data_IF_189564646138
#
_entry.id   IF_189564646138
#
_cell.length_a   1.000
_cell.length_b   1.000
_cell.length_c   1.000
_cell.angle_alpha   90.00
_cell.angle_beta   90.00
_cell.angle_gamma   90.00
#
_symmetry.space_group_name_H-M   'P 1'
#
loop_
_entity.id
_entity.type
_entity.pdbx_description
1 polymer ?
#
# COMPACT_ATOMS: atom_id res chain seq x y z
N UNK A 1 -6.05 20.06 -34.07
CA UNK A 1 -5.62 19.05 -34.61
C UNK A 1 -4.43 19.09 -35.17
N UNK A 2 -3.56 19.12 -34.22
CA UNK A 2 -1.99 19.26 -34.58
C UNK A 2 -1.41 17.80 -34.67
N UNK A 3 -1.29 17.84 -35.99
CA UNK A 3 -0.23 16.50 -36.69
C UNK A 3 1.30 16.81 -35.73
N UNK A 4 2.01 15.92 -34.92
CA UNK A 4 3.15 16.32 -34.46
C UNK A 4 4.12 16.13 -36.27
N UNK A 5 5.05 17.16 -36.04
CA UNK A 5 5.72 17.40 -37.39
C UNK A 5 6.61 15.75 -36.65
N UNK A 6 7.32 15.51 -38.14
CA UNK A 6 8.05 14.33 -38.48
C UNK A 6 9.23 15.33 -38.25
N UNK A 7 9.66 15.04 -37.27
CA UNK A 7 11.49 15.34 -37.02
C UNK A 7 12.08 14.38 -37.43
N UNK A 8 12.70 14.68 -39.15
CA UNK A 8 13.61 14.19 -39.51
C UNK A 8 14.50 14.83 -39.28
N UNK A 9 15.51 14.14 -38.01
CA UNK A 9 16.78 14.34 -37.19
C UNK A 9 17.21 13.29 -36.68
N UNK A 10 18.24 12.66 -37.14
CA UNK A 10 19.26 11.55 -36.06
C UNK A 10 18.81 11.60 -34.55
N UNK A 11 18.42 10.85 -34.13
CA UNK A 11 18.56 10.66 -32.70
C UNK A 11 20.66 10.35 -32.22
N UNK A 12 20.97 11.10 -31.10
CA UNK A 12 22.64 10.81 -30.86
C UNK A 12 22.38 10.51 -29.57
N UNK A 13 23.11 9.24 -29.14
CA UNK A 13 22.78 8.86 -27.64
C UNK A 13 24.37 8.89 -27.59
N UNK A 14 24.61 9.65 -26.32
CA UNK A 14 26.11 9.95 -25.90
C UNK A 14 26.70 9.11 -24.86
N UNK A 15 27.27 8.28 -24.71
CA UNK A 15 27.78 7.62 -23.43
C UNK A 15 28.65 8.47 -22.25
N UNK A 16 28.79 8.04 -21.01
CA UNK A 16 29.69 8.74 -19.78
C UNK A 16 31.02 8.54 -20.53
N UNK A 17 31.04 7.93 -21.39
CA UNK A 17 32.70 7.45 -21.67
C UNK A 17 32.92 8.22 -23.02
N UNK A 18 32.25 9.13 -23.36
CA UNK A 18 32.06 9.89 -25.01
C UNK A 18 31.57 9.12 -25.89
N UNK A 19 31.98 8.03 -25.70
CA UNK A 19 31.02 6.95 -27.07
C UNK A 19 29.62 7.85 -27.58
N UNK A 20 29.19 7.31 -28.91
CA UNK A 20 28.08 8.05 -29.43
C UNK A 20 27.54 6.80 -30.18
N UNK A 21 26.20 6.65 -30.67
CA UNK A 21 25.31 5.79 -31.54
C UNK A 21 24.22 6.88 -31.83
N UNK A 22 24.01 6.16 -32.84
CA UNK A 22 23.10 7.18 -33.73
C UNK A 22 22.17 6.16 -34.57
N UNK A 23 20.95 7.02 -34.25
CA UNK A 23 19.66 5.99 -34.41
C UNK A 23 18.28 6.98 -35.44
N UNK A 24 17.07 6.57 -35.41
CA UNK A 24 16.18 7.17 -36.34
C UNK A 24 15.09 6.98 -35.11
N UNK A 25 15.22 6.23 -33.97
CA UNK A 25 14.15 6.46 -32.55
C UNK A 25 14.78 6.10 -31.82
N UNK A 26 14.36 6.90 -30.50
CA UNK A 26 14.94 6.18 -29.14
C UNK A 26 13.81 5.70 -27.96
N UNK A 27 14.04 4.70 -27.24
CA UNK A 27 12.80 4.40 -26.16
C UNK A 27 13.85 4.69 -24.96
N UNK A 28 13.45 5.42 -24.00
CA UNK A 28 14.08 5.67 -23.08
C UNK A 28 13.49 4.72 -21.57
N UNK A 29 13.82 3.65 -21.46
CA UNK A 29 13.21 2.61 -20.56
C UNK A 29 14.19 2.22 -19.40
N UNK A 30 14.54 3.12 -18.61
CA UNK A 30 15.65 3.20 -17.73
C UNK A 30 14.68 3.08 -16.04
N UNK A 31 13.58 3.05 -16.29
CA UNK A 31 12.50 2.64 -14.90
C UNK A 31 12.28 4.04 -14.26
N UNK A 32 11.96 3.80 -13.28
CA UNK A 32 11.78 4.89 -12.37
C UNK A 32 12.17 5.51 -11.21
N UNK A 33 12.26 6.14 -9.70
CA UNK A 33 12.55 5.77 -8.77
C UNK A 33 12.62 5.14 -7.86
N UNK A 34 11.73 4.05 -8.13
CA UNK A 34 11.76 2.51 -6.76
C UNK A 34 12.76 1.92 -6.92
N UNK A 35 13.32 0.81 -6.05
CA UNK A 35 14.51 -0.09 -5.77
C UNK A 35 15.50 0.34 -6.69
N UNK A 36 16.66 1.48 -6.16
CA UNK A 36 17.35 2.68 -6.76
C UNK A 36 18.52 1.59 -6.89
N UNK A 37 18.26 0.38 -5.79
CA UNK A 37 20.13 -0.41 -5.86
C UNK A 37 19.51 -1.43 -7.30
N UNK A 38 19.16 -1.17 -8.42
CA UNK A 38 18.58 -2.01 -9.29
C UNK A 38 18.85 -0.85 -10.68
N UNK A 39 19.27 0.22 -10.68
CA UNK A 39 19.46 1.21 -11.25
C UNK A 39 18.48 2.14 -11.90
N UNK A 40 17.11 2.48 -10.97
CA UNK A 40 16.36 2.69 -11.28
C UNK A 40 16.25 4.42 -10.89
N UNK A 41 16.93 5.24 -10.48
CA UNK A 41 17.18 6.30 -10.16
C UNK A 41 16.47 7.61 -10.65
N UNK A 42 16.12 7.45 -11.69
CA UNK A 42 15.11 8.42 -11.68
C UNK A 42 15.39 9.48 -13.26
N UNK A 43 16.48 8.55 -13.97
CA UNK A 43 16.95 9.44 -15.36
C UNK A 43 16.46 9.75 -16.03
N UNK A 44 15.43 9.28 -16.65
CA UNK A 44 14.24 8.80 -17.85
C UNK A 44 13.47 10.19 -17.27
N UNK A 45 13.37 10.80 -15.86
CA UNK A 45 12.40 11.92 -15.99
C UNK A 45 13.54 13.46 -16.29
N UNK A 46 14.77 13.07 -15.74
CA UNK A 46 15.74 14.35 -16.48
C UNK A 46 15.81 14.44 -17.37
N UNK A 47 16.09 12.96 -17.72
CA UNK A 47 16.00 13.35 -20.07
C UNK A 47 14.54 14.10 -20.62
N UNK A 48 13.44 13.54 -19.97
CA UNK A 48 12.11 13.94 -20.33
C UNK A 48 12.24 15.69 -20.38
N UNK A 49 12.47 15.82 -18.73
CA UNK A 49 12.61 17.34 -18.59
C UNK A 49 13.66 18.03 -19.40
N UNK A 50 14.70 17.21 -20.04
CA UNK A 50 15.48 17.79 -20.53
C UNK A 50 15.28 18.73 -22.22
N UNK A 51 14.47 17.41 -22.13
CA UNK A 51 13.52 17.69 -23.47
C UNK A 51 12.23 18.77 -23.65
N UNK A 52 12.38 19.10 -22.87
CA UNK A 52 10.85 20.26 -22.35
C UNK A 52 9.82 19.80 -21.69
N UNK A 53 9.60 18.38 -21.36
CA UNK A 53 8.61 18.16 -20.90
C UNK A 53 8.50 17.82 -19.59
N UNK A 54 6.89 18.16 -19.14
CA UNK A 54 6.56 18.53 -17.58
C UNK A 54 6.46 17.33 -16.97
N UNK A 55 7.30 17.40 -16.05
CA UNK A 55 6.92 16.24 -15.12
C UNK A 55 6.34 16.80 -13.77
N UNK A 56 5.41 15.92 -13.47
CA UNK A 56 4.69 15.78 -12.36
C UNK A 56 5.48 14.89 -11.35
N UNK A 57 5.52 15.66 -9.98
CA UNK A 57 5.84 14.71 -9.11
C UNK A 57 5.25 13.69 -8.53
N UNK A 58 6.66 12.63 -8.37
CA UNK A 58 6.46 11.14 -8.64
C UNK A 58 6.37 10.97 -6.82
N UNK A 59 4.77 10.22 -6.65
CA UNK A 59 4.70 9.97 -5.48
C UNK A 59 4.54 8.61 -4.92
N UNK A 60 4.83 8.30 -4.23
CA UNK A 60 4.46 6.54 -3.47
C UNK A 60 3.25 5.90 -3.82
N UNK A 61 3.23 4.64 -4.49
CA UNK A 61 1.62 4.13 -4.71
C UNK A 61 2.14 2.64 -4.77
N UNK A 62 1.30 1.73 -4.58
CA UNK A 62 1.26 0.14 -3.97
C UNK A 62 2.52 0.00 -2.94
N UNK A 63 2.19 1.02 -1.86
CA UNK A 63 3.52 0.77 -0.91
C UNK A 63 2.56 0.33 0.68
N UNK A 64 3.83 -0.41 1.35
CA UNK A 64 3.06 -0.59 2.78
C UNK A 64 2.67 0.97 3.56
N UNK A 65 2.05 0.83 4.58
CA UNK A 65 1.75 1.97 5.36
C UNK A 65 2.50 1.99 6.81
N UNK A 66 3.60 2.92 7.34
CA UNK A 66 3.41 3.54 8.84
C UNK A 66 2.74 2.40 10.01
N UNK A 67 2.71 2.56 10.99
CA UNK A 67 1.31 2.62 11.85
C UNK A 67 2.49 3.01 13.11
N UNK A 68 1.28 3.54 13.66
CA UNK A 68 2.13 4.99 14.62
C UNK A 68 1.81 3.88 16.36
N UNK A 69 1.27 3.06 16.81
CA UNK A 69 0.47 2.14 17.89
C UNK A 69 1.93 1.04 17.59
N UNK A 70 2.95 1.35 19.11
CA UNK A 70 3.71 0.48 19.86
C UNK A 70 3.63 -0.55 19.70
N UNK A 71 2.29 -1.54 20.05
CA UNK A 71 1.92 -3.48 19.70
C UNK A 71 2.33 -3.50 17.94
N UNK A 72 2.36 -2.65 17.47
CA UNK A 72 2.61 -3.75 15.60
C UNK A 72 3.70 -4.35 16.10
N UNK A 73 4.38 -4.31 16.21
CA UNK A 73 5.76 -5.04 15.99
C UNK A 73 5.92 -6.50 16.56
N UNK A 74 4.60 -6.70 17.53
CA UNK A 74 4.16 -8.11 18.68
C UNK A 74 3.47 -8.45 17.50
N UNK A 75 2.80 -7.98 16.78
CA UNK A 75 1.78 -8.35 15.39
C UNK A 75 2.73 -9.13 13.98
N UNK A 76 4.09 -8.71 13.64
CA UNK A 76 4.63 -8.78 12.20
C UNK A 76 4.49 -10.29 11.83
N UNK A 77 4.08 -10.68 11.01
CA UNK A 77 4.15 -12.41 10.26
C UNK A 77 3.02 -12.87 10.33
N UNK A 78 1.55 -11.51 11.01
CA UNK A 78 0.19 -11.87 11.49
C UNK A 78 -0.47 -11.56 9.70
N UNK A 79 -0.80 -12.23 9.35
CA UNK A 79 -1.83 -12.39 8.34
C UNK A 79 -3.07 -12.50 8.53
N UNK A 80 -4.09 -11.36 7.75
CA UNK A 80 -5.59 -11.21 8.49
C UNK A 80 -6.14 -11.80 7.15
N UNK A 81 -6.85 -12.61 6.48
CA UNK A 81 -7.85 -13.17 5.66
C UNK A 81 -9.50 -13.02 6.13
N UNK A 82 -10.27 -12.29 4.85
CA UNK A 82 -11.46 -12.15 5.22
C UNK A 82 -11.63 -10.86 5.90
N UNK A 83 -10.76 -10.07 5.90
CA UNK A 83 -11.31 -9.06 7.30
C UNK A 83 -11.48 -7.93 5.72
N UNK A 84 -12.77 -6.89 6.35
CA UNK A 84 -12.56 -5.43 5.76
C UNK A 84 -11.75 -4.26 6.41
N UNK A 85 -10.88 -3.71 5.28
CA UNK A 85 -10.24 -2.49 5.90
C UNK A 85 -11.52 -1.46 5.48
N UNK A 86 -10.76 -0.15 6.03
CA UNK A 86 -11.63 1.07 6.08
C UNK A 86 -10.67 2.06 6.98
N UNK A 87 -10.06 3.06 5.73
CA UNK A 87 -9.36 4.65 5.92
C UNK A 87 -10.31 5.36 6.13
N UNK A 88 -10.08 6.14 7.39
CA UNK A 88 -10.99 7.15 7.58
C UNK A 88 -9.76 8.38 7.64
N UNK A 89 -10.23 10.07 7.15
CA UNK A 89 -9.56 11.12 7.62
C UNK A 89 -10.97 11.53 8.37
N UNK A 90 -10.49 11.65 9.37
CA UNK A 90 -11.65 12.01 10.58
C UNK A 90 -12.59 11.29 10.76
N UNK A 91 -13.92 11.80 10.15
CA UNK A 91 -14.95 11.16 9.84
C UNK A 91 -15.29 10.52 8.30
N UNK A 92 -14.23 11.50 7.98
CA UNK A 92 -14.78 10.88 6.11
C UNK A 92 -14.18 9.71 6.01
N UNK A 93 -14.79 8.35 5.30
CA UNK A 93 -14.29 7.60 4.27
C UNK A 93 -13.51 7.87 3.19
N UNK A 94 -12.43 7.34 3.31
CA UNK A 94 -11.69 7.54 2.25
C UNK A 94 -11.44 6.33 1.18
N UNK A 95 -11.51 5.20 1.96
CA UNK A 95 -11.30 3.84 0.94
C UNK A 95 -11.57 2.28 2.00
N UNK A 96 -12.66 2.15 1.61
CA UNK A 96 -12.85 0.63 1.96
C UNK A 96 -13.27 -0.65 1.38
N UNK A 97 -12.10 -1.82 1.87
CA UNK A 97 -12.65 -2.49 0.83
C UNK A 97 -12.03 -4.37 1.94
N UNK A 98 -13.00 -5.36 0.71
CA UNK A 98 -12.80 -6.47 1.43
C UNK A 98 -11.39 -7.28 1.09
N UNK A 99 -10.84 -8.20 1.85
CA UNK A 99 -9.39 -9.21 1.54
C UNK A 99 -8.81 -8.94 2.24
N UNK A 100 -7.36 -9.33 2.27
CA UNK A 100 -6.20 -9.75 3.21
C UNK A 100 -5.32 -8.72 2.92
N UNK A 101 -4.51 -8.49 4.41
CA UNK A 101 -3.90 -8.08 4.83
C UNK A 101 -2.78 -8.58 5.63
N UNK A 102 -1.64 -7.62 6.11
CA UNK A 102 -0.48 -8.67 6.58
C UNK A 102 -0.05 -7.40 7.80
N UNK A 103 0.30 -7.48 9.01
CA UNK A 103 1.04 -6.89 9.84
C UNK A 103 2.83 -6.82 9.88
N UNK A 104 3.59 -5.89 9.81
CA UNK A 104 5.36 -5.83 9.79
C UNK A 104 5.81 -4.96 11.02
N UNK A 105 7.00 -5.24 10.55
CA UNK A 105 7.83 -4.83 12.06
C UNK A 105 7.35 -3.31 12.46
N UNK A 106 6.99 -2.68 11.40
CA UNK A 106 6.83 -1.35 11.25
C UNK A 106 5.42 -0.39 10.97
N UNK A 107 3.96 -1.50 10.60
CA UNK A 107 3.20 -1.42 10.19
C UNK A 107 2.09 -2.19 9.15
N UNK A 108 1.55 -2.00 8.20
CA UNK A 108 0.89 -2.82 7.25
C UNK A 108 1.16 -2.97 5.84
N UNK A 109 0.66 -3.99 5.27
CA UNK A 109 1.34 -4.59 3.75
C UNK A 109 0.33 -5.55 3.75
N UNK A 110 0.20 -5.91 2.14
CA UNK A 110 -1.01 -7.07 1.70
C UNK A 110 -2.01 -6.18 0.36
N UNK A 111 -2.76 -6.93 0.09
CA UNK A 111 -3.48 -6.50 -1.43
C UNK A 111 -4.07 -5.06 -1.09
N UNK A 112 -4.60 -5.30 0.13
CA UNK A 112 -5.51 -4.45 0.34
C UNK A 112 -5.24 -2.49 0.73
N UNK A 113 -3.87 -3.01 1.23
CA UNK A 113 -3.09 -2.06 1.94
C UNK A 113 -2.38 -1.46 0.54
N UNK A 114 -1.82 -2.20 -0.48
CA UNK A 114 -1.15 -1.66 -1.15
C UNK A 114 -2.38 -0.89 -2.32
N UNK A 115 -3.30 -1.47 -2.65
CA UNK A 115 -4.38 -0.75 -3.30
C UNK A 115 -4.70 0.53 -2.63
N UNK A 116 -5.19 0.39 -1.28
CA UNK A 116 -5.48 1.62 -0.55
C UNK A 116 -4.41 2.97 -0.75
N UNK A 117 -3.25 2.63 -0.37
CA UNK A 117 -2.31 3.17 -0.53
C UNK A 117 -2.06 4.31 -1.78
N UNK A 118 -2.30 3.50 -3.13
CA UNK A 118 -2.42 4.22 -4.45
C UNK A 118 -4.06 4.82 -4.53
N UNK A 119 -4.94 4.44 -3.96
CA UNK A 119 -5.91 5.84 -3.74
C UNK A 119 -5.91 6.44 -3.13
N UNK A 120 -5.60 6.58 -1.50
CA UNK A 120 -5.47 7.63 -0.70
C UNK A 120 -4.26 8.50 -0.75
N UNK A 121 -3.46 8.35 -1.64
CA UNK A 121 -1.98 9.10 -1.58
C UNK A 121 -1.61 9.75 -2.00
N UNK A 122 -2.78 11.00 -2.32
CA UNK A 122 -2.34 12.32 -1.95
C UNK A 122 -3.22 12.78 -0.41
N UNK A 123 -3.31 11.94 0.48
CA UNK A 123 -3.87 12.43 1.72
C UNK A 123 -2.87 11.53 2.47
N UNK A 124 -2.04 11.39 2.33
CA UNK A 124 -1.12 10.09 3.50
C UNK A 124 0.22 11.01 3.21
N UNK A 125 0.54 12.04 2.62
CA UNK A 125 1.39 13.20 2.92
C UNK A 125 1.23 14.23 3.89
N UNK A 126 -0.31 14.30 4.31
CA UNK A 126 -0.66 15.86 4.97
C UNK A 126 -0.67 15.31 6.21
N UNK A 127 -1.22 14.35 6.94
CA UNK A 127 -1.80 13.55 8.15
C UNK A 127 -2.08 12.49 8.88
N UNK A 128 -2.10 11.56 9.92
CA UNK A 128 -2.05 10.61 10.33
C UNK A 128 -3.46 10.95 10.22
N UNK A 129 -4.19 9.32 9.38
CA UNK A 129 -5.19 8.69 9.11
C UNK A 129 -5.50 7.59 10.05
N UNK A 130 -6.96 7.28 10.19
CA UNK A 130 -7.64 6.21 11.40
C UNK A 130 -7.41 5.25 10.46
N UNK A 131 -6.85 3.77 10.53
CA UNK A 131 -7.25 2.35 9.78
C UNK A 131 -8.40 1.60 10.82
N UNK A 132 -9.78 1.46 10.71
CA UNK A 132 -10.41 0.37 10.88
C UNK A 132 -10.32 -1.21 10.25
N UNK A 133 -10.43 -1.75 11.25
CA UNK A 133 -10.10 -3.29 10.44
C UNK A 133 -11.08 -4.50 10.98
N UNK A 134 -12.48 -4.75 9.98
CA UNK A 134 -13.90 -5.06 10.56
C UNK A 134 -12.93 -7.15 10.42
N UNK A 135 -12.79 -7.93 11.45
CA UNK A 135 -12.35 -8.97 11.74
C UNK A 135 -13.54 -9.92 11.42
N UNK A 136 -14.86 -9.87 11.49
CA UNK A 136 -15.86 -10.53 10.89
C UNK A 136 -17.13 -9.82 10.14
N UNK A 137 -16.51 -9.49 8.66
CA UNK A 137 -17.04 -8.55 7.84
C UNK A 137 -18.37 -9.51 7.28
N UNK A 138 -18.20 -10.73 7.45
CA UNK A 138 -19.46 -11.53 6.88
C UNK A 138 -20.89 -11.52 8.13
N UNK A 139 -21.09 -10.98 8.72
CA UNK A 139 -21.54 -10.70 10.43
C UNK A 139 -22.39 -9.53 10.43
N UNK A 140 -23.13 -10.00 10.79
CA UNK A 140 -24.15 -8.12 11.58
C UNK A 140 -23.52 -8.23 12.89
N UNK A 141 -23.54 -6.85 13.38
CA UNK A 141 -23.81 -6.64 14.72
C UNK A 141 -24.11 -7.36 15.76
N UNK A 142 -25.68 -7.79 15.34
CA UNK A 142 -26.38 -8.63 16.25
C UNK A 142 -26.02 -10.43 15.78
N UNK A 143 -25.54 -10.77 14.99
CA UNK A 143 -24.62 -11.87 14.72
C UNK A 143 -23.71 -12.35 15.13
N UNK A 144 -22.79 -11.11 15.46
CA UNK A 144 -21.33 -11.54 16.14
C UNK A 144 -21.51 -11.30 17.75
N UNK A 145 -23.10 -10.56 17.80
CA UNK A 145 -22.72 -10.48 19.29
C UNK A 145 -23.53 -11.67 19.93
N UNK A 146 -24.75 -12.17 19.42
CA UNK A 146 -25.10 -13.97 19.63
C UNK A 146 -24.30 -15.21 19.33
N UNK A 147 -22.87 -15.01 18.56
CA UNK A 147 -22.49 -15.76 18.35
C UNK A 147 -21.21 -15.53 19.46
N UNK A 148 -20.49 -14.55 19.78
CA UNK A 148 -19.82 -13.82 20.98
C UNK A 148 -20.29 -14.41 22.63
N UNK A 149 -21.90 -14.43 22.80
CA UNK A 149 -22.49 -14.57 23.91
C UNK A 149 -22.53 -16.11 23.57
N UNK A 150 -23.04 -17.11 22.22
CA UNK A 150 -22.43 -18.41 22.90
C UNK A 150 -21.52 -19.15 23.06
N UNK A 151 -20.56 -18.55 22.62
CA UNK A 151 -19.05 -18.99 22.72
C UNK A 151 -18.77 -18.78 24.85
N UNK A 152 -19.09 -18.03 24.87
CA UNK A 152 -18.92 -17.58 26.57
C UNK A 152 -19.61 -18.28 27.53
N UNK A 153 -20.80 -18.72 26.51
CA UNK A 153 -21.50 -20.01 27.74
C UNK A 153 -21.39 -20.92 27.33
N UNK A 154 -20.79 -21.55 26.11
CA UNK A 154 -20.20 -22.82 25.84
C UNK A 154 -19.13 -22.99 26.75
N UNK A 155 -18.36 -22.01 27.07
CA UNK A 155 -17.35 -21.78 28.05
C UNK A 155 -17.12 -21.07 29.23
N UNK A 156 -18.54 -20.94 29.97
CA UNK A 156 -18.41 -20.41 30.83
C UNK A 156 -17.47 -20.41 32.31
N UNK A 157 -17.52 -21.64 32.36
CA UNK A 157 -15.87 -22.25 33.85
C UNK A 157 -14.63 -21.75 33.31
N UNK A 158 -14.24 -21.29 32.11
CA UNK A 158 -13.11 -20.74 31.38
C UNK A 158 -12.74 -19.49 31.96
N UNK A 159 -11.37 -19.60 31.98
CA UNK A 159 -10.99 -18.23 32.09
C UNK A 159 -11.37 -17.17 30.56
N UNK A 160 -11.42 -16.02 30.48
CA UNK A 160 -11.95 -14.85 29.59
C UNK A 160 -10.46 -15.37 28.41
N UNK A 161 -9.19 -15.20 28.95
CA UNK A 161 -8.13 -15.53 27.32
C UNK A 161 -7.78 -16.85 27.03
N UNK A 162 -8.38 -17.92 27.64
CA UNK A 162 -8.40 -19.41 27.12
C UNK A 162 -10.05 -19.57 26.09
N UNK A 163 -10.74 -18.21 25.78
CA UNK A 163 -12.26 -18.43 25.26
C UNK A 163 -11.93 -17.30 23.90
N UNK A 164 -11.16 -16.61 23.99
CA UNK A 164 -11.37 -15.32 23.34
C UNK A 164 -10.06 -16.22 21.99
N UNK A 165 -9.29 -16.84 21.90
CA UNK A 165 -8.94 -17.53 21.41
C UNK A 165 -9.59 -18.11 20.03
N UNK A 166 -10.88 -18.72 20.19
CA UNK A 166 -12.09 -18.95 19.12
C UNK A 166 -12.47 -17.63 18.48
N UNK A 167 -11.93 -16.36 18.98
CA UNK A 167 -12.83 -15.54 18.32
C UNK A 167 -11.75 -14.96 17.20
N UNK A 168 -9.98 -14.74 17.97
CA UNK A 168 -9.23 -13.98 17.24
C UNK A 168 -8.26 -14.38 17.06
N UNK A 169 -7.28 -14.54 16.08
CA UNK A 169 -5.99 -14.88 15.92
C UNK A 169 -5.35 -15.04 17.04
N UNK A 170 -4.60 -15.85 17.61
CA UNK A 170 -3.82 -16.11 18.68
C UNK A 170 -2.84 -14.70 19.10
N UNK A 171 -1.99 -14.03 18.04
CA UNK A 171 -1.32 -12.91 18.19
C UNK A 171 -2.08 -11.63 18.19
N UNK A 172 -3.31 -11.64 18.47
CA UNK A 172 -3.79 -10.43 18.59
C UNK A 172 -4.93 -10.21 19.95
N UNK A 173 -4.62 -11.52 20.77
CA UNK A 173 -5.14 -11.82 22.28
C UNK A 173 -4.49 -10.95 23.03
N UNK A 174 -3.00 -10.57 23.20
CA UNK A 174 -2.29 -9.86 24.10
C UNK A 174 -2.00 -8.33 23.80
N UNK A 175 -2.56 -8.18 22.33
CA UNK A 175 -3.08 -6.72 22.14
C UNK A 175 -4.59 -6.10 22.49
#
# INVERSE_FOLDING_TARGET
>A
TDTPGETTGTIVVTYPDGSKEEGDACIIATGGVSYQTTGSTGDGYRFAEAMGHKITEPAPSLVPMNVREEYIPALMGLSLRNVEVTILDGKKELYREFGEMLFTHYGVTGPLILTASSVIQKKLAGHPLAMRINLKPALSEEQLDARILREFEAAKNKQFKNVIGTLYPAKLIPV
#
